data_IF_397587016905
#
_entry.id   IF_397587016905
#
_cell.length_a   1.000
_cell.length_b   1.000
_cell.length_c   1.000
_cell.angle_alpha   90.00
_cell.angle_beta   90.00
_cell.angle_gamma   90.00
#
_symmetry.space_group_name_H-M   'P 1'
#
loop_
_entity.id
_entity.type
_entity.pdbx_description
1 polymer ?
#
# COMPACT_ATOMS: atom_id res chain seq x y z
N UNK A 1 -2.13 -47.64 -19.00
CA UNK A 1 -1.00 -46.76 -19.47
C UNK A 1 -2.11 -45.45 -19.77
N UNK A 2 -3.03 -44.70 -19.27
CA UNK A 2 -3.68 -43.58 -18.90
C UNK A 2 -3.74 -42.97 -17.50
N UNK A 3 -3.19 -43.27 -17.03
CA UNK A 3 -3.34 -42.19 -15.43
C UNK A 3 -2.10 -41.19 -15.42
N UNK A 4 -1.03 -41.22 -16.41
CA UNK A 4 0.45 -39.75 -15.89
C UNK A 4 0.01 -38.89 -16.76
N UNK A 5 -0.85 -38.76 -17.94
CA UNK A 5 -1.21 -37.29 -18.88
C UNK A 5 -2.32 -36.31 -17.79
N UNK A 6 -3.02 -36.58 -17.40
CA UNK A 6 -4.02 -36.34 -16.75
C UNK A 6 -2.99 -34.95 -15.29
N UNK A 7 -2.55 -35.63 -15.04
CA UNK A 7 -1.98 -34.82 -13.02
C UNK A 7 -0.58 -33.46 -13.79
N UNK A 8 -0.32 -33.89 -14.65
CA UNK A 8 0.97 -32.61 -15.70
C UNK A 8 0.02 -31.72 -15.75
N UNK A 9 -1.03 -31.60 -16.89
CA UNK A 9 -2.16 -31.18 -17.42
C UNK A 9 -3.38 -30.18 -16.05
N UNK A 10 -3.56 -30.93 -14.48
CA UNK A 10 -3.67 -30.19 -13.69
C UNK A 10 -2.49 -29.67 -13.00
N UNK A 11 -1.80 -30.27 -12.87
CA UNK A 11 -0.25 -28.93 -12.25
C UNK A 11 0.07 -27.73 -13.11
N UNK A 12 -0.30 -27.76 -14.72
CA UNK A 12 0.08 -26.32 -15.37
C UNK A 12 -1.09 -25.45 -15.28
N UNK A 13 -2.26 -26.12 -15.07
CA UNK A 13 -3.33 -25.42 -15.10
C UNK A 13 -3.50 -24.35 -13.96
N UNK A 14 -3.19 -25.29 -12.83
CA UNK A 14 -2.90 -24.49 -11.35
C UNK A 14 -2.10 -23.65 -11.05
N UNK A 15 -0.83 -23.56 -12.08
CA UNK A 15 0.07 -22.62 -12.14
C UNK A 15 -0.40 -21.15 -13.00
N UNK A 16 -1.46 -21.15 -13.44
CA UNK A 16 -1.29 -20.07 -14.21
C UNK A 16 -2.09 -18.90 -14.02
N UNK A 17 -2.92 -19.19 -12.32
CA UNK A 17 -3.93 -18.36 -12.07
C UNK A 17 -3.86 -17.86 -10.41
N UNK A 18 -2.87 -17.05 -10.33
CA UNK A 18 -2.96 -15.82 -9.26
C UNK A 18 -2.92 -14.47 -9.95
N UNK A 19 -2.96 -14.42 -10.72
CA UNK A 19 -3.40 -12.96 -11.30
C UNK A 19 -4.09 -11.97 -10.16
N UNK A 20 -3.56 -10.91 -9.80
CA UNK A 20 -4.15 -10.06 -8.43
C UNK A 20 -5.35 -9.92 -9.34
N UNK A 21 -6.39 -10.50 -8.68
CA UNK A 21 -7.48 -10.21 -8.57
C UNK A 21 -7.85 -8.78 -8.91
N UNK A 22 -8.44 -8.28 -9.88
CA UNK A 22 -9.20 -6.79 -10.31
C UNK A 22 -9.99 -6.85 -9.26
N UNK A 23 -10.26 -7.45 -8.36
CA UNK A 23 -11.18 -6.85 -6.75
C UNK A 23 -10.31 -6.94 -5.81
N UNK A 24 -9.15 -7.59 -5.73
CA UNK A 24 -7.98 -7.05 -4.81
C UNK A 24 -7.72 -5.94 -4.97
N UNK A 25 -6.88 -5.83 -6.07
CA UNK A 25 -6.54 -4.56 -6.15
C UNK A 25 -6.98 -3.37 -6.00
N UNK A 26 -8.70 -3.21 -6.77
CA UNK A 26 -9.47 -2.21 -5.91
C UNK A 26 -9.86 -1.77 -4.78
N UNK A 27 -10.02 -2.76 -3.78
CA UNK A 27 -10.16 -3.02 -2.36
C UNK A 27 -8.83 -2.33 -1.76
N UNK A 28 -7.76 -2.40 -2.15
CA UNK A 28 -6.35 -1.94 -1.91
C UNK A 28 -6.76 -0.41 -2.43
N UNK A 29 -6.62 -0.35 -3.48
CA UNK A 29 -6.43 1.20 -4.28
C UNK A 29 -7.94 2.31 -3.13
N UNK A 30 -9.03 1.24 -3.10
CA UNK A 30 -10.25 2.33 -2.41
C UNK A 30 -9.93 2.27 -0.77
N UNK A 31 -9.18 1.70 -0.41
CA UNK A 31 -8.74 2.09 0.86
C UNK A 31 -8.22 3.07 1.36
N UNK A 32 -8.92 4.20 1.42
CA UNK A 32 -8.13 5.18 1.70
C UNK A 32 -7.32 5.11 3.10
N UNK A 33 -6.78 3.95 3.88
CA UNK A 33 -5.86 3.78 4.69
C UNK A 33 -4.76 3.42 5.03
N UNK A 34 -4.85 3.05 3.58
CA UNK A 34 -3.56 2.48 3.31
C UNK A 34 -2.22 3.24 2.36
N UNK A 35 -1.37 2.74 2.29
CA UNK A 35 -0.21 3.06 1.39
C UNK A 35 0.30 2.24 0.97
N UNK A 36 0.44 2.10 -0.59
CA UNK A 36 0.42 1.46 -1.49
C UNK A 36 1.88 1.21 -2.11
N UNK A 37 3.05 0.20 -2.26
CA UNK A 37 4.10 0.70 -2.88
C UNK A 37 4.19 -1.03 -4.07
N UNK A 38 4.16 -0.19 -5.37
CA UNK A 38 4.64 -1.10 -6.47
C UNK A 38 5.68 -1.03 -6.83
N UNK A 39 6.61 -1.91 -6.68
CA UNK A 39 8.40 -1.79 -8.01
C UNK A 39 8.39 -2.19 -8.82
N UNK A 40 9.19 -2.03 -10.04
CA UNK A 40 9.61 -2.88 -11.23
C UNK A 40 10.64 -3.84 -10.69
N UNK A 41 10.44 -4.99 -12.00
CA UNK A 41 11.53 -5.46 -11.54
C UNK A 41 12.71 -5.69 -10.93
N UNK A 42 13.37 -4.45 -11.99
CA UNK A 42 14.24 -3.99 -11.76
C UNK A 42 14.92 -2.84 -10.95
N UNK A 43 13.95 -2.70 -10.03
CA UNK A 43 14.21 -1.25 -9.27
C UNK A 43 14.57 -0.05 -10.01
N UNK A 44 14.35 0.01 -10.81
CA UNK A 44 14.06 1.49 -11.52
C UNK A 44 13.04 2.15 -11.66
N UNK A 45 11.84 1.96 -11.21
CA UNK A 45 10.55 2.37 -10.70
C UNK A 45 9.52 2.18 -9.75
N UNK A 46 9.66 2.95 -9.15
CA UNK A 46 8.64 2.86 -8.28
C UNK A 46 6.88 3.40 -8.20
N UNK A 47 6.10 2.89 -8.27
CA UNK A 47 4.34 3.56 -7.96
C UNK A 47 4.14 3.59 -6.50
N UNK A 48 3.78 4.80 -6.06
CA UNK A 48 3.45 5.15 -4.29
C UNK A 48 2.06 5.53 -4.64
N UNK A 49 0.88 4.68 -4.22
CA UNK A 49 -0.37 5.38 -3.85
C UNK A 49 -0.39 5.56 -2.23
N UNK A 50 -1.27 6.64 -2.15
CA UNK A 50 -1.78 7.32 -0.64
C UNK A 50 -2.29 8.04 -0.33
N UNK A 51 -3.00 8.48 0.96
CA UNK A 51 -4.03 9.81 1.13
C UNK A 51 -3.24 10.76 1.55
N UNK A 52 -3.57 11.97 0.88
CA UNK A 52 -3.47 13.68 1.46
C UNK A 52 -4.85 13.63 1.86
N UNK A 53 -4.39 14.95 3.01
CA UNK A 53 -5.70 15.01 3.65
C UNK A 53 -5.74 17.15 3.21
N UNK A 54 -6.36 17.13 2.63
CA UNK A 54 -6.61 18.87 2.23
C UNK A 54 -8.17 19.18 2.89
N UNK A 55 -7.59 20.34 4.32
CA UNK A 55 -8.57 20.94 5.12
C UNK A 55 -9.16 21.84 3.72
N UNK A 56 -10.58 21.68 3.60
CA UNK A 56 -11.46 22.59 3.04
C UNK A 56 -11.37 24.32 3.62
N UNK A 57 -11.31 25.25 3.15
CA UNK A 57 -11.50 26.54 3.30
C UNK A 57 -12.66 27.01 3.73
N UNK A 58 -13.87 26.54 3.45
CA UNK A 58 -14.91 27.15 3.72
C UNK A 58 -15.86 25.81 4.73
N UNK A 59 -15.78 25.02 4.08
CA UNK A 59 -16.25 23.80 5.51
C UNK A 59 -15.42 23.55 6.76
N UNK A 60 -14.17 23.77 6.44
CA UNK A 60 -12.86 23.63 7.10
C UNK A 60 -12.74 21.98 7.88
N UNK A 61 -13.39 21.30 7.15
CA UNK A 61 -13.51 19.72 6.99
C UNK A 61 -12.39 19.13 6.33
N UNK A 62 -12.02 17.87 6.73
CA UNK A 62 -10.61 17.47 5.86
C UNK A 62 -11.01 16.56 4.62
N UNK A 63 -10.95 16.95 3.56
CA UNK A 63 -10.94 16.66 2.94
C UNK A 63 -9.66 15.24 2.03
N UNK A 64 -9.80 14.19 2.22
CA UNK A 64 -9.37 12.86 2.02
C UNK A 64 -9.03 12.88 0.36
N UNK A 65 -8.17 12.47 0.01
CA UNK A 65 -8.30 11.92 -1.37
C UNK A 65 -6.68 11.18 -1.99
N UNK A 66 -7.45 10.09 -2.73
CA UNK A 66 -6.01 9.45 -2.98
C UNK A 66 -5.15 9.91 -3.77
N UNK A 67 -3.81 9.44 -4.10
CA UNK A 67 -2.98 10.39 -5.03
C UNK A 67 -2.39 9.06 -4.71
N UNK A 68 -1.36 9.40 -6.39
CA UNK A 68 -0.37 8.21 -6.45
C UNK A 68 1.14 9.25 -7.30
N UNK A 69 2.53 8.91 -7.23
CA UNK A 69 3.46 9.12 -7.25
C UNK A 69 4.29 7.69 -8.24
N UNK A 70 4.60 8.32 -9.37
CA UNK A 70 6.32 7.87 -9.87
C UNK A 70 7.64 8.23 -9.69
N UNK A 71 7.94 7.49 -9.16
CA UNK A 71 9.43 7.80 -8.83
C UNK A 71 10.37 6.94 -9.68
N UNK A 72 11.32 7.75 -9.97
CA UNK A 72 12.37 7.11 -10.93
C UNK A 72 13.40 7.44 -10.06
N UNK A 73 14.05 6.19 -9.89
CA UNK A 73 15.26 5.37 -8.50
C UNK A 73 16.21 5.79 -9.44
N UNK A 74 16.21 5.36 -10.55
CA UNK A 74 17.29 5.64 -11.48
C UNK A 74 17.84 6.95 -11.32
N UNK A 75 17.67 8.15 -11.80
CA UNK A 75 17.61 9.50 -11.78
C UNK A 75 17.77 10.15 -10.30
N UNK A 76 17.61 9.29 -9.37
CA UNK A 76 17.14 9.82 -7.78
C UNK A 76 16.12 10.76 -7.46
N UNK A 77 15.49 10.64 -8.57
CA UNK A 77 14.22 12.04 -8.59
C UNK A 77 12.76 11.12 -8.35
N UNK A 78 11.88 11.86 -7.14
CA UNK A 78 10.20 11.99 -7.20
C UNK A 78 10.32 12.74 -8.28
N UNK A 79 9.09 12.30 -9.66
CA UNK A 79 8.97 12.41 -10.55
C UNK A 79 7.68 13.65 -10.22
N UNK A 80 7.88 15.17 -10.21
CA UNK A 80 7.03 16.16 -8.62
C UNK A 80 5.57 16.12 -9.68
N UNK A 81 5.27 15.57 -10.41
CA UNK A 81 4.09 16.04 -11.30
C UNK A 81 2.57 14.91 -11.28
N UNK A 82 1.79 15.11 -10.52
CA UNK A 82 0.78 14.62 -10.45
C UNK A 82 0.96 13.91 -12.20
N UNK A 83 0.70 13.00 -12.24
CA UNK A 83 0.98 12.32 -13.36
C UNK A 83 -0.87 12.11 -14.41
N UNK A 84 -1.63 12.22 -13.19
CA UNK A 84 -3.19 12.45 -13.62
C UNK A 84 -3.92 12.67 -12.35
N UNK A 85 -5.11 13.09 -12.29
CA UNK A 85 -6.04 13.02 -11.19
C UNK A 85 -6.40 11.22 -10.87
N UNK A 86 -6.29 11.44 -9.34
CA UNK A 86 -6.81 9.81 -9.26
C UNK A 86 -8.15 9.52 -9.95
N UNK A 87 -8.14 8.51 -11.04
CA UNK A 87 -9.17 7.83 -11.03
C UNK A 87 -9.07 6.05 -10.80
N UNK A 88 -10.14 6.03 -10.22
CA UNK A 88 -10.11 4.21 -9.00
C UNK A 88 -9.98 3.57 -10.36
N UNK A 89 -10.93 3.11 -12.03
CA UNK A 89 -11.21 2.56 -12.41
C UNK A 89 -9.34 2.54 -13.28
N UNK A 90 -9.02 3.67 -13.59
CA UNK A 90 -7.69 3.62 -14.70
C UNK A 90 -7.12 3.37 -13.39
N UNK A 91 -6.56 3.46 -12.45
CA UNK A 91 -5.55 2.87 -11.46
C UNK A 91 -5.86 1.40 -11.15
N UNK A 92 -6.83 0.35 -10.65
CA UNK A 92 -7.18 -0.52 -11.39
C UNK A 92 -6.51 -1.16 -12.10
N UNK A 93 -7.35 -1.10 -13.43
CA UNK A 93 -6.36 -1.40 -15.03
C UNK A 93 -5.08 -1.31 -15.01
N UNK A 94 -4.10 -0.26 -14.35
CA UNK A 94 -2.73 0.05 -14.86
C UNK A 94 -2.25 -0.81 -13.69
N UNK A 95 -2.69 -0.76 -12.84
CA UNK A 95 -1.99 -1.95 -11.38
C UNK A 95 -2.06 -3.17 -11.65
N UNK A 96 -3.29 -4.29 -12.67
CA UNK A 96 -3.38 -5.22 -12.74
C UNK A 96 -2.39 -5.43 -14.15
N UNK A 97 -2.69 -4.69 -15.05
CA UNK A 97 -1.30 -4.87 -16.47
C UNK A 97 -0.08 -4.50 -15.62
N UNK A 98 0.23 -4.10 -14.48
CA UNK A 98 1.37 -3.81 -14.57
C UNK A 98 1.95 -5.17 -13.33
N UNK A 99 1.30 -5.77 -12.60
CA UNK A 99 1.63 -6.76 -12.02
C UNK A 99 1.46 -8.18 -12.80
N UNK A 100 0.53 -8.19 -14.11
CA UNK A 100 0.49 -9.14 -14.44
C UNK A 100 1.52 -9.18 -15.75
N UNK A 101 1.69 -8.28 -16.65
CA UNK A 101 2.50 -8.19 -17.67
C UNK A 101 3.41 -7.53 -17.70
N UNK A 102 3.87 -6.97 -16.73
CA UNK A 102 5.49 -6.14 -16.46
C UNK A 102 6.29 -6.56 -15.02
N UNK A 103 6.15 -7.49 -14.70
CA UNK A 103 6.24 -7.93 -13.55
C UNK A 103 6.57 -7.18 -12.30
N UNK A 104 5.84 -6.42 -12.08
CA UNK A 104 6.10 -5.25 -11.06
C UNK A 104 5.68 -6.26 -10.15
N UNK A 105 5.93 -5.71 -9.12
CA UNK A 105 5.40 -6.67 -7.61
C UNK A 105 4.64 -5.24 -6.23
N UNK A 106 3.95 -5.92 -5.64
CA UNK A 106 3.48 -5.03 -4.98
C UNK A 106 4.80 -5.16 -3.35
N UNK A 107 5.65 -4.59 -3.22
CA UNK A 107 6.41 -4.44 -1.89
C UNK A 107 6.04 -3.86 -0.92
N UNK A 108 4.99 -3.13 -0.48
CA UNK A 108 4.67 -2.81 0.95
C UNK A 108 3.63 -2.05 0.91
N UNK A 109 2.25 -2.54 1.77
CA UNK A 109 1.24 -2.03 2.10
C UNK A 109 1.36 -1.61 3.69
N UNK A 110 1.55 -0.54 3.50
CA UNK A 110 1.49 0.57 4.97
C UNK A 110 -0.02 0.57 5.49
N UNK A 111 -0.26 0.45 6.89
CA UNK A 111 -1.62 0.69 7.41
C UNK A 111 -1.05 1.29 8.74
N UNK A 112 -0.69 2.20 8.38
CA UNK A 112 -0.14 3.64 9.53
C UNK A 112 1.22 3.63 9.68
N UNK A 113 0.85 3.88 11.53
CA UNK A 113 2.11 3.95 12.25
C UNK A 113 2.24 3.63 13.49
N UNK A 114 3.18 3.51 14.14
CA UNK A 114 3.42 3.08 15.54
C UNK A 114 4.83 3.59 16.03
N UNK A 115 4.37 4.59 17.35
CA UNK A 115 5.48 5.02 17.59
C UNK A 115 5.32 4.83 19.20
N UNK A 116 6.17 5.32 20.33
CA UNK A 116 6.20 4.86 21.88
C UNK A 116 6.65 6.73 22.08
N UNK A 117 5.41 7.20 22.82
CA UNK A 117 5.92 8.22 23.43
C UNK A 117 7.11 8.74 24.46
N UNK A 118 7.80 9.29 23.93
CA UNK A 118 9.11 9.07 24.71
C UNK A 118 8.96 9.69 26.72
N UNK A 119 7.98 10.55 26.34
CA UNK A 119 7.70 11.02 27.82
C UNK A 119 6.56 10.36 28.85
N UNK A 120 5.60 9.17 28.22
CA UNK A 120 4.82 8.34 28.90
C UNK A 120 4.74 7.06 28.53
N UNK A 121 6.05 6.67 27.53
CA UNK A 121 6.14 5.24 27.07
C UNK A 121 5.36 4.35 26.47
N UNK A 122 4.24 5.35 26.28
CA UNK A 122 3.13 4.34 25.96
C UNK A 122 3.12 4.24 24.82
N UNK A 123 2.73 3.49 23.64
CA UNK A 123 2.72 3.10 21.90
C UNK A 123 1.40 3.85 22.08
N UNK A 124 1.53 4.40 20.73
CA UNK A 124 0.36 5.08 20.20
C UNK A 124 0.79 4.75 18.51
N UNK A 125 -0.70 4.60 18.06
CA UNK A 125 -1.02 4.25 16.84
C UNK A 125 -1.83 5.30 15.77
N UNK A 126 -1.71 5.31 14.79
CA UNK A 126 -1.88 6.51 13.68
C UNK A 126 -2.03 6.28 12.50
N UNK A 127 -3.01 6.64 11.68
CA UNK A 127 -2.86 6.80 10.02
C UNK A 127 -1.62 7.39 9.35
N UNK A 128 -1.83 6.62 7.90
CA UNK A 128 -0.34 7.20 7.26
C UNK A 128 -0.70 8.75 6.83
N UNK A 129 -1.52 9.48 7.10
CA UNK A 129 -1.64 10.93 6.66
C UNK A 129 -2.06 11.31 7.69
N UNK A 130 -1.89 10.87 8.94
CA UNK A 130 -1.79 11.74 10.27
C UNK A 130 -0.20 12.22 10.54
N UNK A 131 0.28 13.12 10.52
CA UNK A 131 1.68 13.55 10.71
C UNK A 131 2.13 13.28 12.18
N UNK A 132 1.21 13.63 12.99
CA UNK A 132 1.76 13.17 14.51
C UNK A 132 0.65 12.39 15.35
N UNK A 133 1.01 11.84 16.56
CA UNK A 133 -0.28 11.30 17.70
C UNK A 133 -1.13 12.43 18.21
N UNK A 134 -2.30 12.29 18.38
CA UNK A 134 -3.45 13.11 18.46
C UNK A 134 -3.05 13.14 20.07
N UNK A 135 -3.13 12.52 21.30
CA UNK A 135 -2.80 13.00 22.97
C UNK A 135 -2.02 12.00 23.47
N UNK A 136 -1.18 12.55 24.49
CA UNK A 136 -0.21 11.75 25.53
C UNK A 136 -1.21 12.18 26.90
N UNK A 137 -1.14 10.93 27.36
CA UNK A 137 -1.92 10.98 28.84
C UNK A 137 -1.57 11.02 29.93
N UNK A 138 0.03 12.08 29.63
CA UNK A 138 0.35 12.58 30.82
C UNK A 138 -0.06 14.30 30.64
N UNK A 139 -0.79 14.42 31.56
CA UNK A 139 -1.32 15.91 32.28
C UNK A 139 -0.81 17.23 31.71
N UNK A 140 0.76 17.37 31.61
CA UNK A 140 1.27 18.12 30.65
C UNK A 140 1.99 17.62 29.12
N UNK A 141 0.89 17.80 28.09
CA UNK A 141 1.97 17.69 27.18
C UNK A 141 2.66 18.45 26.20
N UNK A 142 4.14 19.09 25.95
CA UNK A 142 4.43 19.64 24.90
C UNK A 142 3.91 18.89 24.22
N UNK A 143 3.32 19.01 22.40
CA UNK A 143 3.14 18.37 21.85
C UNK A 143 4.09 17.01 21.41
N UNK A 144 3.96 15.59 21.66
CA UNK A 144 4.68 15.06 21.27
C UNK A 144 5.18 14.95 19.67
N UNK A 145 6.35 15.74 19.66
CA UNK A 145 7.08 16.09 18.52
C UNK A 145 8.20 14.79 18.31
N UNK A 146 7.46 14.17 17.97
CA UNK A 146 8.54 12.59 17.74
C UNK A 146 8.45 12.63 16.18
N UNK A 147 9.78 13.06 15.62
CA UNK A 147 9.73 12.25 14.00
C UNK A 147 9.51 10.69 14.07
N UNK A 148 8.20 9.95 12.92
CA UNK A 148 7.86 9.00 12.76
C UNK A 148 9.27 8.16 12.14
N UNK A 149 10.05 7.65 13.05
CA UNK A 149 11.05 6.84 12.65
C UNK A 149 10.36 5.32 11.16
N UNK A 150 11.03 5.04 10.45
CA UNK A 150 11.00 3.83 9.64
C UNK A 150 10.29 2.47 9.90
N UNK A 151 11.10 2.25 11.09
CA UNK A 151 10.42 1.25 11.95
C UNK A 151 9.20 1.52 13.00
N UNK A 152 9.09 2.24 12.86
CA UNK A 152 7.21 2.87 13.77
C UNK A 152 6.58 2.62 12.67
N UNK A 153 6.72 1.88 11.10
CA UNK A 153 5.96 1.36 10.07
C UNK A 153 4.64 0.78 10.62
N UNK A 154 3.57 0.65 10.42
CA UNK A 154 2.80 -1.31 10.11
C UNK A 154 2.81 -1.36 8.67
N UNK A 155 3.69 -2.77 8.91
CA UNK A 155 3.88 -3.20 7.61
C UNK A 155 3.15 -4.27 7.18
N UNK A 156 2.02 -4.74 6.23
CA UNK A 156 1.65 -5.70 6.07
C UNK A 156 2.83 -6.21 4.82
N UNK A 157 3.92 -6.72 5.46
CA UNK A 157 4.22 -7.30 4.05
C UNK A 157 3.77 -8.70 3.52
N UNK A 158 3.05 -8.50 2.34
CA UNK A 158 3.28 -9.60 1.57
C UNK A 158 4.28 -10.60 0.97
N UNK A 159 4.14 -11.55 1.86
CA UNK A 159 5.87 -12.57 1.06
C UNK A 159 5.73 -12.73 -0.15
N UNK A 160 5.84 -12.75 -1.62
CA UNK A 160 6.00 -13.01 -2.63
C UNK A 160 4.87 -14.46 -2.89
N UNK A 161 4.77 -15.10 -1.81
CA UNK A 161 3.97 -16.60 -1.57
C UNK A 161 2.97 -15.84 -0.66
N UNK A 162 1.99 -14.95 -0.27
CA UNK A 162 1.02 -14.47 0.82
C UNK A 162 -0.08 -14.05 -0.47
N UNK A 163 0.36 -13.86 -1.22
CA UNK A 163 -0.90 -13.61 -2.35
C UNK A 163 -1.75 -14.57 -2.53
N UNK A 164 -1.23 -16.07 -2.60
CA UNK A 164 -1.27 -17.50 -2.43
C UNK A 164 -3.03 -18.07 -1.28
N UNK A 165 -1.88 -16.86 -0.07
CA UNK A 165 -2.97 -17.97 0.46
C UNK A 165 -4.29 -16.87 1.26
N UNK A 166 -4.52 -16.11 0.65
CA UNK A 166 -5.44 -15.28 0.84
C UNK A 166 -6.56 -16.21 0.09
N UNK A 167 -6.68 -17.00 -0.45
CA UNK A 167 -8.07 -17.60 -0.91
C UNK A 167 -8.12 -19.30 -0.06
N UNK A 168 -8.28 -18.71 0.77
CA UNK A 168 -8.32 -19.92 1.89
C UNK A 168 -9.33 -19.47 3.13
N UNK A 169 -10.05 -18.80 3.18
CA UNK A 169 -10.93 -17.86 4.13
C UNK A 169 -12.17 -17.25 3.25
N UNK A 170 -12.96 -17.92 2.80
CA UNK A 170 -13.83 -17.78 1.46
C UNK A 170 -14.51 -18.88 0.49
N UNK A 171 -14.64 -20.26 1.55
CA UNK A 171 -15.43 -21.36 1.21
C UNK A 171 -16.61 -21.13 1.84
#
# INVERSE_FOLDING_TARGET
>A
MKAELSLVLFYITVMLTSLPQAHTIRHLLENLEFKIVLESPDNDYRIEYFTTSLKDRVTRESKFTRTYHLIDQVRGGVTPEHWDTFDLEKQVDLVVNLLTHCDYRVVKVVNGWEASCPSCKKVMQGKTWQPFPKKCSVKRPRKCKMLIERSSIIETLFPAAAIEAIQVLGA
#
